data_IF_916478788148
#
_entry.id   IF_916478788148
#
_cell.length_a   1.000
_cell.length_b   1.000
_cell.length_c   1.000
_cell.angle_alpha   90.00
_cell.angle_beta   90.00
_cell.angle_gamma   90.00
#
_symmetry.space_group_name_H-M   'P 1'
#
loop_
_entity.id
_entity.type
_entity.pdbx_description
1 polymer ?
#
# COMPACT_ATOMS: atom_id res chain seq x y z
N UNK A 1 4.50 -6.90 -34.31
CA UNK A 1 4.51 -7.33 -32.85
C UNK A 1 5.40 -6.81 -31.54
N UNK A 2 6.47 -5.64 -31.99
CA UNK A 2 7.77 -5.01 -30.98
C UNK A 2 6.21 -3.81 -30.20
N UNK A 3 5.68 -3.22 -31.25
CA UNK A 3 4.64 -1.80 -30.28
C UNK A 3 3.76 -2.64 -29.36
N UNK A 4 3.18 -3.31 -29.37
CA UNK A 4 2.26 -4.33 -28.28
C UNK A 4 2.95 -4.87 -27.18
N UNK A 5 4.40 -5.23 -27.20
CA UNK A 5 5.13 -5.62 -26.29
C UNK A 5 5.60 -4.54 -25.62
N UNK A 6 5.97 -3.38 -26.45
CA UNK A 6 6.22 -1.95 -25.74
C UNK A 6 5.32 -1.42 -24.73
N UNK A 7 4.08 -1.10 -25.37
CA UNK A 7 2.82 -0.91 -24.40
C UNK A 7 2.39 -1.73 -23.62
N UNK A 8 3.00 -3.01 -23.70
CA UNK A 8 1.99 -4.24 -22.06
C UNK A 8 3.76 -3.76 -21.49
N UNK A 9 4.60 -3.17 -21.70
CA UNK A 9 5.80 -2.97 -21.23
C UNK A 9 5.62 -2.00 -20.53
N UNK A 10 4.42 -0.99 -20.58
CA UNK A 10 4.51 0.32 -20.28
C UNK A 10 3.52 -0.03 -19.18
N UNK A 11 2.53 -0.65 -19.44
CA UNK A 11 1.38 -0.67 -18.90
C UNK A 11 1.61 -1.95 -17.52
N UNK A 12 3.01 -2.55 -17.65
CA UNK A 12 3.30 -3.46 -16.31
C UNK A 12 4.18 -2.00 -15.65
N UNK A 13 4.80 -1.12 -16.40
CA UNK A 13 5.27 -0.24 -15.14
C UNK A 13 4.24 0.32 -14.62
N UNK A 14 3.48 1.16 -15.04
CA UNK A 14 2.35 1.78 -14.27
C UNK A 14 1.85 1.08 -13.52
N UNK A 15 1.33 -0.60 -13.74
CA UNK A 15 0.56 -1.05 -12.07
C UNK A 15 2.37 -1.36 -11.26
N UNK A 16 2.95 -1.47 -11.71
CA UNK A 16 4.36 -1.62 -10.46
C UNK A 16 4.44 -0.32 -10.26
N UNK A 17 4.35 0.81 -10.39
CA UNK A 17 4.20 2.30 -9.71
C UNK A 17 3.33 2.73 -9.11
N UNK A 18 1.86 2.09 -9.02
CA UNK A 18 0.98 2.39 -8.60
C UNK A 18 0.77 1.61 -7.30
N UNK A 19 1.50 0.19 -7.64
CA UNK A 19 1.57 -0.52 -5.55
C UNK A 19 2.30 0.16 -5.37
N UNK A 20 3.78 0.16 -5.82
CA UNK A 20 4.77 0.87 -4.96
C UNK A 20 3.69 2.18 -4.21
N UNK A 21 3.53 3.52 -4.56
CA UNK A 21 2.92 4.17 -4.25
C UNK A 21 1.65 3.53 -3.36
N UNK A 22 0.80 3.17 -3.27
CA UNK A 22 -0.07 2.84 -2.12
C UNK A 22 0.76 2.01 -0.96
N UNK A 23 1.68 1.09 -1.04
CA UNK A 23 2.46 0.41 -0.49
C UNK A 23 3.41 1.75 0.73
N UNK A 24 3.91 2.68 -0.03
CA UNK A 24 4.75 3.90 1.04
C UNK A 24 3.75 4.60 1.21
N UNK A 25 2.20 4.77 1.00
CA UNK A 25 1.25 5.62 2.17
C UNK A 25 0.95 4.23 3.05
N UNK A 26 1.20 3.05 2.86
CA UNK A 26 0.83 2.06 3.93
C UNK A 26 1.68 2.09 5.29
N UNK A 27 3.24 2.35 4.65
CA UNK A 27 4.38 2.74 5.22
C UNK A 27 4.40 3.87 6.26
N UNK A 28 3.62 4.84 6.20
CA UNK A 28 3.55 6.12 6.52
C UNK A 28 2.19 6.12 7.48
N UNK A 29 1.52 5.43 7.90
CA UNK A 29 0.51 5.28 8.33
C UNK A 29 0.98 5.61 9.63
N UNK A 30 0.79 6.93 10.36
CA UNK A 30 1.16 7.15 12.05
C UNK A 30 0.25 6.22 12.94
N UNK A 31 0.85 5.85 14.12
CA UNK A 31 -0.27 5.01 15.06
C UNK A 31 -0.27 6.88 16.14
N UNK A 32 -1.17 7.72 15.70
CA UNK A 32 -1.77 8.81 17.01
C UNK A 32 -2.30 8.44 18.08
N UNK A 33 -2.45 8.65 18.91
CA UNK A 33 -3.67 8.38 20.10
C UNK A 33 -4.66 9.68 19.97
N UNK A 34 -5.87 9.04 21.00
CA UNK A 34 -7.05 10.23 20.12
C UNK A 34 -6.28 11.29 21.25
N UNK A 35 -5.98 11.36 21.92
CA UNK A 35 -5.98 12.07 22.92
C UNK A 35 -5.08 13.67 22.29
N UNK A 36 -4.07 12.95 21.43
CA UNK A 36 -3.43 14.30 20.42
C UNK A 36 -4.00 14.33 19.14
N UNK A 37 -4.57 13.45 18.75
CA UNK A 37 -5.82 14.00 17.74
C UNK A 37 -6.61 14.83 17.97
N UNK A 38 -7.16 15.11 19.26
CA UNK A 38 -8.11 15.71 19.95
C UNK A 38 -7.33 17.20 20.27
N UNK A 39 -6.23 17.20 20.81
CA UNK A 39 -5.31 18.13 21.21
C UNK A 39 -5.41 18.77 22.58
N UNK A 40 -5.89 17.31 23.02
CA UNK A 40 -5.89 17.15 24.28
C UNK A 40 -4.87 17.12 25.33
N UNK A 41 -4.63 17.14 26.65
CA UNK A 41 -3.71 16.39 27.86
C UNK A 41 -4.05 15.19 27.70
N UNK A 42 -2.78 14.22 27.98
CA UNK A 42 -2.95 12.87 28.23
C UNK A 42 -3.24 12.42 29.20
N UNK A 43 -4.23 11.35 29.45
CA UNK A 43 -5.27 10.82 30.51
C UNK A 43 -4.40 10.84 31.34
N UNK A 44 -4.56 11.25 32.85
CA UNK A 44 -3.55 10.95 33.54
C UNK A 44 -3.75 9.56 34.64
N UNK A 45 -4.99 8.63 33.90
CA UNK A 45 -5.27 7.50 34.47
C UNK A 45 -4.87 6.40 33.48
N UNK A 46 -3.66 5.55 33.85
CA UNK A 46 -2.88 4.89 32.95
C UNK A 46 -3.71 3.74 32.11
N UNK A 47 -4.69 3.16 32.75
CA UNK A 47 -6.08 2.90 32.01
C UNK A 47 -6.01 3.16 30.89
N UNK A 48 -6.76 4.71 31.02
CA UNK A 48 -7.17 5.15 29.90
C UNK A 48 -6.37 5.90 28.83
N UNK A 49 -5.43 5.44 29.27
CA UNK A 49 -4.03 6.42 28.19
C UNK A 49 -3.84 5.07 27.60
N UNK A 50 -3.50 3.97 28.03
CA UNK A 50 -3.46 2.72 27.41
C UNK A 50 -4.14 2.31 26.53
N UNK A 51 -5.70 2.18 26.59
CA UNK A 51 -6.74 2.47 26.01
C UNK A 51 -6.97 2.75 24.93
N UNK A 52 -6.49 3.87 24.86
CA UNK A 52 -6.70 5.04 23.64
C UNK A 52 -5.22 4.76 22.81
N UNK A 53 -4.29 4.38 23.33
CA UNK A 53 -3.05 3.81 22.59
C UNK A 53 -3.43 2.54 21.66
N UNK A 54 -3.72 1.75 22.31
CA UNK A 54 -4.41 0.80 22.04
C UNK A 54 -5.31 0.93 20.54
N UNK A 55 -6.11 1.50 21.03
CA UNK A 55 -7.35 2.10 19.63
C UNK A 55 -6.74 2.53 18.68
N UNK A 56 -5.49 3.55 18.99
CA UNK A 56 -4.87 4.30 17.66
C UNK A 56 -3.85 2.96 17.17
N UNK A 57 -3.40 2.13 17.88
CA UNK A 57 -2.50 1.36 16.96
C UNK A 57 -3.81 -0.06 16.31
N UNK A 58 -4.89 -0.12 16.95
CA UNK A 58 -5.71 -0.83 15.42
C UNK A 58 -6.29 0.38 14.69
N UNK A 59 -6.71 1.31 14.70
CA UNK A 59 -7.26 2.57 13.85
C UNK A 59 -6.03 2.41 12.56
N UNK A 60 -4.33 2.73 13.06
CA UNK A 60 -3.46 2.79 12.15
C UNK A 60 -3.15 1.23 11.39
N UNK A 61 -3.47 0.25 12.14
CA UNK A 61 -3.35 -0.99 11.26
C UNK A 61 -4.12 -0.99 10.27
N UNK A 62 -5.25 -1.10 10.76
CA UNK A 62 -6.45 -1.18 10.05
C UNK A 62 -6.15 -0.58 8.38
N UNK A 63 -5.88 0.61 9.01
CA UNK A 63 -5.81 2.00 7.65
C UNK A 63 -4.16 1.58 6.75
N UNK A 64 -3.83 1.05 7.14
CA UNK A 64 -2.16 0.45 6.79
C UNK A 64 -3.02 -1.17 6.21
N UNK A 65 -3.11 -1.69 6.27
CA UNK A 65 -4.14 -2.84 6.07
C UNK A 65 -4.74 -3.06 4.71
N UNK A 66 -5.39 -2.06 4.78
CA UNK A 66 -6.71 -1.38 3.63
C UNK A 66 -5.45 -1.15 2.36
N UNK A 67 -4.48 -0.68 2.83
CA UNK A 67 -3.38 0.32 1.84
C UNK A 67 -2.51 -0.80 1.41
N UNK A 68 -2.18 -1.80 2.16
CA UNK A 68 -1.45 -2.64 1.44
C UNK A 68 -2.27 -4.09 1.08
N UNK A 69 -3.70 -3.90 1.44
CA UNK A 69 -4.13 -5.22 0.63
C UNK A 69 -4.33 -4.63 -0.95
N UNK A 70 -4.40 -3.18 -1.05
CA UNK A 70 -4.63 -2.55 -2.56
C UNK A 70 -3.14 -3.16 -3.19
N UNK A 71 -2.34 -2.64 -2.46
CA UNK A 71 -1.07 -2.85 -3.25
C UNK A 71 -1.00 -3.95 -3.58
N UNK A 72 -1.12 -5.00 -2.80
CA UNK A 72 -0.83 -6.43 -3.12
C UNK A 72 -1.27 -6.61 -4.52
N UNK A 73 -2.94 -6.29 -4.53
CA UNK A 73 -3.97 -6.65 -5.85
C UNK A 73 -2.99 -5.87 -6.89
N UNK A 74 -2.00 -4.51 -6.93
CA UNK A 74 -1.75 -4.16 -8.03
C UNK A 74 -0.32 -4.19 -8.41
N UNK A 75 0.08 -5.06 -7.26
CA UNK A 75 1.51 -6.27 -7.37
C UNK A 75 1.19 -7.12 -8.09
N UNK A 76 -0.05 -8.15 -8.12
CA UNK A 76 -0.81 -9.12 -8.84
C UNK A 76 -0.63 -8.79 -10.00
N UNK A 77 -1.44 -7.43 -10.32
CA UNK A 77 -1.69 -7.44 -11.83
C UNK A 77 -0.40 -7.27 -12.59
N UNK A 78 0.30 -6.34 -12.14
CA UNK A 78 2.16 -5.92 -12.33
C UNK A 78 2.71 -7.49 -12.70
N UNK A 79 2.58 -8.24 -11.98
CA UNK A 79 3.70 -9.38 -11.84
C UNK A 79 2.95 -9.96 -13.12
N UNK A 80 1.54 -10.54 -13.39
CA UNK A 80 0.94 -11.09 -14.42
C UNK A 80 1.37 -10.23 -15.85
N UNK A 81 1.27 -8.93 -15.81
CA UNK A 81 1.36 -8.49 -17.03
C UNK A 81 2.82 -8.31 -17.46
N UNK A 82 3.65 -8.60 -16.78
CA UNK A 82 5.32 -8.28 -16.89
C UNK A 82 5.55 -9.63 -17.38
N UNK A 83 4.61 -10.98 -16.92
CA UNK A 83 4.94 -12.35 -17.26
C UNK A 83 4.62 -12.69 -18.82
N UNK A 84 3.57 -11.77 -19.22
CA UNK A 84 2.44 -12.07 -20.33
C UNK A 84 3.64 -11.08 -21.16
N UNK A 85 4.16 -9.70 -20.92
CA UNK A 85 4.95 -9.00 -21.42
C UNK A 85 6.17 -9.97 -22.00
N UNK A 86 7.12 -10.48 -20.82
CA UNK A 86 8.14 -11.38 -21.15
C UNK A 86 8.01 -12.39 -22.45
N UNK A 87 7.17 -13.23 -22.33
CA UNK A 87 6.38 -14.79 -23.30
C UNK A 87 6.22 -13.71 -24.62
N UNK A 88 5.68 -12.14 -24.67
CA UNK A 88 5.50 -11.72 -25.82
C UNK A 88 6.55 -11.07 -26.51
N UNK A 89 7.99 -10.44 -25.49
CA UNK A 89 9.05 -10.44 -26.30
C UNK A 89 9.88 -11.70 -26.64
N UNK A 90 10.01 -12.53 -26.25
CA UNK A 90 10.72 -14.19 -26.64
C UNK A 90 9.98 -14.36 -28.21
N UNK A 91 8.78 -14.43 -28.70
CA UNK A 91 7.96 -14.40 -29.66
C UNK A 91 8.68 -13.59 -31.11
N UNK A 92 9.29 -11.98 -30.31
CA UNK A 92 9.02 -11.12 -31.61
C UNK A 92 10.97 -11.45 -32.09
N UNK A 93 11.56 -11.61 -31.12
CA UNK A 93 13.35 -11.50 -30.70
C UNK A 93 13.23 -12.93 -32.04
#
# INVERSE_FOLDING_TARGET
MKILTIVLALVTLALGLRAAWYWRRASVVEVVPLWVKLGQIEPVESGVANDQWQLALIEAGNEAGKLNAIAAAWTAYSVVSGCVTTLMGLMVG
#
